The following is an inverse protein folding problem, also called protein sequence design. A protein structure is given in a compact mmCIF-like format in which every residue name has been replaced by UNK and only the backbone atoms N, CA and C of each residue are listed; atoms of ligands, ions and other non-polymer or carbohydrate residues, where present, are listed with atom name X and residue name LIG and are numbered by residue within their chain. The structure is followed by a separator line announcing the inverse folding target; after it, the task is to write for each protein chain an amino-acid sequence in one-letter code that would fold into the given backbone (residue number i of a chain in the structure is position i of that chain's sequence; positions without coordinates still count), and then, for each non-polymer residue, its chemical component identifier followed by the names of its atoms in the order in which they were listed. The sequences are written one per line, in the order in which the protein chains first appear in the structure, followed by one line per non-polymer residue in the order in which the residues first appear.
data_IF_034264359695
#
_entry.id   IF_034264359695
#
_cell.length_a   1.000
_cell.length_b   1.000
_cell.length_c   1.000
_cell.angle_alpha   90.00
_cell.angle_beta   90.00
_cell.angle_gamma   90.00
#
_symmetry.space_group_name_H-M   'P 1'
#
loop_
_entity.id
_entity.type
_entity.pdbx_description
1 polymer ?
#
# COMPACT_ATOMS: atom_id res chain seq x y z
N UNK A 1 4.73 -22.01 16.99
CA UNK A 1 5.44 -23.92 16.16
C UNK A 1 5.08 -24.53 15.10
N UNK A 2 3.22 -24.19 14.96
CA UNK A 2 2.70 -24.80 13.92
C UNK A 2 3.45 -24.95 12.56
N UNK A 3 4.46 -23.91 12.32
CA UNK A 3 4.54 -23.60 10.46
C UNK A 3 6.48 -24.15 10.90
N UNK A 4 6.75 -24.88 11.51
CA UNK A 4 8.92 -24.46 11.54
C UNK A 4 9.23 -23.30 12.10
N UNK A 5 9.15 -22.35 12.34
CA UNK A 5 9.58 -21.25 13.00
C UNK A 5 9.67 -20.94 14.11
N UNK A 6 10.89 -20.57 14.55
CA UNK A 6 10.67 -20.26 16.30
C UNK A 6 10.12 -19.10 16.57
N UNK A 7 10.03 -17.70 16.07
CA UNK A 7 9.81 -16.38 16.04
C UNK A 7 8.50 -16.03 14.95
N UNK A 8 7.63 -15.71 15.77
CA UNK A 8 6.28 -14.64 14.65
C UNK A 8 6.84 -13.80 13.08
N UNK A 9 8.12 -13.66 13.84
CA UNK A 9 8.81 -12.40 12.29
C UNK A 9 9.54 -13.15 11.42
N UNK A 10 9.85 -14.28 11.64
CA UNK A 10 10.65 -15.00 11.09
C UNK A 10 10.04 -15.85 9.86
N UNK A 11 8.03 -16.18 10.20
CA UNK A 11 7.05 -16.55 10.10
C UNK A 11 6.48 -15.47 9.20
N UNK A 12 6.27 -14.28 9.55
CA UNK A 12 5.58 -13.30 8.38
C UNK A 12 6.51 -12.88 7.24
N UNK A 13 8.20 -12.94 7.51
CA UNK A 13 8.69 -12.81 6.40
C UNK A 13 9.08 -13.94 5.73
N UNK A 14 8.96 -15.25 6.06
CA UNK A 14 8.74 -16.14 5.07
C UNK A 14 7.25 -15.99 4.25
N UNK A 15 6.65 -15.54 4.29
CA UNK A 15 4.80 -14.96 4.01
C UNK A 15 5.45 -13.88 2.89
N UNK A 16 5.81 -13.09 3.39
CA UNK A 16 6.33 -11.63 2.48
C UNK A 16 7.41 -11.98 1.42
N UNK A 17 8.00 -13.22 1.59
CA UNK A 17 8.91 -13.74 -0.03
C UNK A 17 7.82 -14.79 -0.55
N UNK A 18 7.21 -15.14 -0.05
CA UNK A 18 6.39 -16.16 -0.91
C UNK A 18 5.39 -15.25 -1.60
N UNK A 19 4.51 -14.29 -1.10
CA UNK A 19 4.08 -13.21 -2.12
C UNK A 19 5.11 -12.37 -3.00
N UNK A 20 6.16 -12.05 -2.52
CA UNK A 20 6.93 -11.39 -3.55
C UNK A 20 7.33 -12.69 -4.83
N UNK A 21 7.68 -13.91 -4.25
CA UNK A 21 7.80 -15.02 -5.92
C UNK A 21 6.72 -14.98 -6.52
N UNK A 22 5.61 -15.36 -5.72
CA UNK A 22 4.40 -14.80 -6.55
C UNK A 22 4.36 -13.54 -7.96
N UNK A 23 4.67 -12.43 -7.06
CA UNK A 23 4.87 -11.69 -8.13
C UNK A 23 5.43 -11.60 -9.43
N UNK A 24 6.68 -11.92 -8.94
CA UNK A 24 7.99 -11.99 -9.51
C UNK A 24 7.74 -13.23 -10.84
N UNK A 25 6.85 -14.07 -10.08
CA UNK A 25 6.29 -15.37 -11.51
C UNK A 25 4.81 -14.93 -12.49
N UNK A 26 4.82 -13.67 -12.03
CA UNK A 26 3.69 -13.18 -13.07
C UNK A 26 2.24 -12.89 -12.35
N UNK A 27 2.12 -13.25 -10.67
CA UNK A 27 0.95 -12.57 -10.31
C UNK A 27 0.59 -11.37 -10.24
N UNK A 28 -0.51 -11.42 -9.43
CA UNK A 28 -0.82 -9.26 -9.35
C UNK A 28 -1.23 -9.09 -7.79
N UNK A 29 -0.50 -8.72 -6.93
CA UNK A 29 -1.09 -7.78 -5.99
C UNK A 29 -1.73 -6.46 -5.89
N UNK A 30 -2.44 -6.64 -4.92
CA UNK A 30 -3.37 -5.84 -4.47
C UNK A 30 -2.96 -5.77 -3.20
N UNK A 31 -2.59 -4.57 -2.60
CA UNK A 31 -2.77 -4.40 -1.42
C UNK A 31 -2.84 -2.98 -0.86
N UNK A 32 -3.81 -3.40 0.42
CA UNK A 32 -4.53 -1.95 1.17
C UNK A 32 -3.68 -1.24 2.48
N UNK A 33 -3.81 0.11 3.13
CA UNK A 33 -3.62 0.08 4.37
C UNK A 33 -2.54 -0.01 4.96
N UNK A 34 -2.11 -0.75 6.38
CA UNK A 34 -0.90 -1.40 6.62
C UNK A 34 -0.35 -2.33 6.39
N UNK A 35 -0.67 -3.40 4.95
CA UNK A 35 0.05 -4.64 4.11
C UNK A 35 0.20 -3.77 3.01
N UNK A 36 0.82 -2.93 2.92
CA UNK A 36 1.68 -2.01 2.11
C UNK A 36 2.78 -1.83 2.49
N UNK A 37 3.41 -0.59 3.63
CA UNK A 37 4.21 -0.31 3.80
C UNK A 37 4.91 -1.79 4.85
N UNK A 38 4.12 -1.89 5.81
CA UNK A 38 4.80 -3.31 6.63
C UNK A 38 5.56 -4.42 5.72
N UNK A 39 4.19 -4.99 4.55
CA UNK A 39 4.73 -5.48 3.33
C UNK A 39 6.29 -5.20 3.17
N UNK A 40 7.05 -4.32 2.83
CA UNK A 40 8.31 -3.74 2.33
C UNK A 40 8.63 -3.68 3.34
N UNK A 41 8.62 -3.10 4.45
CA UNK A 41 9.47 -3.07 5.94
C UNK A 41 9.96 -4.73 6.17
N UNK A 42 9.01 -5.86 6.57
CA UNK A 42 9.16 -7.39 6.09
C UNK A 42 10.65 -7.77 5.63
N UNK A 43 10.45 -7.18 3.97
CA UNK A 43 11.36 -7.75 2.94
C UNK A 43 12.64 -6.73 3.52
N UNK A 44 12.65 -5.25 3.68
CA UNK A 44 13.97 -5.05 3.46
C UNK A 44 14.61 -5.09 4.79
N UNK A 45 13.61 -5.90 6.19
CA UNK A 45 14.44 -5.80 7.18
C UNK A 45 15.24 -7.53 7.45
N UNK A 46 14.83 -8.53 5.99
CA UNK A 46 15.60 -9.87 6.20
C UNK A 46 17.02 -10.07 6.81
N UNK A 47 16.78 -10.92 7.41
CA UNK A 47 17.69 -11.32 8.76
C UNK A 47 18.36 -9.87 9.86
N UNK A 48 17.45 -8.90 10.05
CA UNK A 48 17.88 -8.07 10.49
C UNK A 48 16.19 -8.12 11.66
N UNK A 49 16.52 -7.71 13.03
CA UNK A 49 15.56 -8.27 14.01
C UNK A 49 14.90 -6.79 14.29
N UNK A 50 13.87 -6.43 13.84
CA UNK A 50 13.29 -5.12 14.27
C UNK A 50 12.22 -5.31 14.96
N UNK A 51 11.54 -6.56 15.80
CA UNK A 51 10.88 -6.41 16.78
C UNK A 51 11.04 -6.24 17.80
N UNK A 52 9.92 -5.14 18.54
CA UNK A 52 10.67 -4.36 19.75
C UNK A 52 10.16 -5.64 20.86
N UNK A 53 11.01 -5.62 21.90
CA UNK A 53 11.21 -6.84 22.97
C UNK A 53 9.72 -6.66 23.91
N UNK A 54 8.80 -5.84 23.42
CA UNK A 54 7.22 -6.09 24.22
C UNK A 54 6.89 -7.18 23.69
N UNK A 55 7.01 -6.83 22.67
CA UNK A 55 6.29 -8.25 21.60
C UNK A 55 6.57 -9.33 21.66
N UNK A 56 8.18 -10.14 21.55
CA UNK A 56 9.15 -11.56 21.40
C UNK A 56 9.83 -11.40 23.00
N UNK A 57 10.29 -10.52 23.61
CA UNK A 57 11.16 -10.75 25.19
C UNK A 57 12.72 -10.89 24.47
N UNK A 58 12.94 -10.37 23.01
CA UNK A 58 14.25 -9.85 22.80
C UNK A 58 14.57 -8.87 22.55
N UNK A 59 15.46 -8.56 22.56
CA UNK A 59 15.68 -6.87 22.16
C UNK A 59 16.14 -6.27 20.42
N UNK A 60 15.62 -5.96 20.03
CA UNK A 60 15.83 -5.58 18.41
C UNK A 60 17.17 -4.86 18.80
N UNK A 61 17.90 -5.24 16.96
CA UNK A 61 18.72 -4.74 16.32
C UNK A 61 18.92 -3.40 16.66
N UNK A 62 20.18 -2.86 17.59
CA UNK A 62 20.29 -1.32 17.71
C UNK A 62 20.71 -0.74 16.37
N UNK A 63 20.96 -1.44 15.26
CA UNK A 63 21.92 -0.92 14.25
C UNK A 63 20.79 -1.39 12.91
N UNK A 64 19.40 -1.56 13.38
CA UNK A 64 19.00 -2.14 12.67
C UNK A 64 18.61 -1.30 11.07
N UNK A 65 17.78 -0.21 11.64
CA UNK A 65 18.29 1.01 10.35
C UNK A 65 19.30 0.74 9.16
N UNK A 66 20.27 0.40 9.80
CA UNK A 66 21.59 0.36 8.76
C UNK A 66 21.83 -0.56 8.11
N UNK A 67 21.04 -1.69 8.87
CA UNK A 67 21.26 -2.82 7.86
C UNK A 67 20.04 -3.00 6.70
N UNK A 68 19.33 -2.29 6.74
CA UNK A 68 18.09 -2.75 6.16
C UNK A 68 18.58 -2.39 4.95
N UNK A 69 17.91 -3.52 3.78
CA UNK A 69 18.29 -3.67 2.51
C UNK A 69 17.48 -3.70 1.71
N UNK A 70 16.91 -1.91 1.19
CA UNK A 70 16.32 -1.08 0.32
C UNK A 70 15.75 -1.87 -1.24
N UNK A 71 16.86 -2.78 -1.67
CA UNK A 71 16.85 -3.22 -3.32
C UNK A 71 15.95 -4.64 -3.09
N UNK A 72 15.64 -5.21 -1.98
CA UNK A 72 14.66 -6.18 -1.84
C UNK A 72 13.03 -5.83 -1.67
N UNK A 73 13.16 -4.50 -1.26
CA UNK A 73 11.59 -3.77 -1.70
C UNK A 73 10.90 -3.63 -2.69
N UNK A 74 9.36 -4.16 -2.94
CA UNK A 74 8.81 -3.88 -4.35
C UNK A 74 8.44 -2.11 -4.30
N UNK A 75 7.77 -1.42 -3.49
CA UNK A 75 7.50 -0.06 -3.52
C UNK A 75 8.26 0.89 -3.13
N UNK A 76 9.07 0.42 -2.09
CA UNK A 76 9.22 1.73 -1.04
C UNK A 76 11.23 1.63 -1.21
N UNK A 77 11.96 2.92 -0.32
CA UNK A 77 12.99 3.13 -0.20
C UNK A 77 13.73 3.98 0.54
N UNK A 78 14.77 4.33 1.12
CA UNK A 78 15.17 4.80 1.83
C UNK A 78 14.05 5.65 3.21
N UNK A 79 13.03 4.26 3.92
CA UNK A 79 12.79 5.24 4.25
C UNK A 79 13.14 4.55 6.02
N UNK A 80 12.60 5.57 7.32
CA UNK A 80 13.14 5.42 8.03
C UNK A 80 12.34 4.79 9.59
N UNK A 81 12.86 3.32 10.13
CA UNK A 81 11.98 2.99 10.75
C UNK A 81 11.19 3.76 12.25
N UNK A 82 10.18 3.26 12.79
CA UNK A 82 9.75 3.76 13.77
C UNK A 82 10.26 2.62 15.00
N UNK A 83 11.02 2.64 15.71
CA UNK A 83 11.36 1.72 16.92
C UNK A 83 10.58 1.68 18.11
N UNK A 84 9.41 2.82 18.05
CA UNK A 84 8.79 3.38 19.57
C UNK A 84 7.12 1.84 19.28
N UNK A 85 7.46 1.37 19.96
CA UNK A 85 6.15 0.03 19.74
C UNK A 85 4.58 0.65 19.97
N UNK A 86 4.54 2.01 20.85
CA UNK A 86 3.73 2.56 21.19
C UNK A 86 3.15 3.71 20.24
N UNK A 87 3.99 3.65 19.19
CA UNK A 87 3.48 4.58 17.68
C UNK A 87 2.98 3.48 16.97
N UNK A 88 2.05 3.75 16.19
CA UNK A 88 0.64 3.70 15.60
C UNK A 88 1.31 3.38 14.15
N UNK A 89 2.69 3.83 13.35
CA UNK A 89 2.86 4.04 12.15
C UNK A 89 4.52 3.31 12.22
N UNK A 90 4.47 2.32 11.56
CA UNK A 90 5.54 1.51 11.61
C UNK A 90 7.00 2.10 11.02
N UNK A 91 6.99 2.83 10.34
CA UNK A 91 7.77 4.02 9.46
C UNK A 91 7.41 5.37 9.47
N UNK A 92 8.22 6.19 8.51
CA UNK A 92 7.87 7.22 7.81
C UNK A 92 7.52 7.37 6.17
N UNK A 93 7.33 6.05 6.16
CA UNK A 93 6.65 5.51 4.56
C UNK A 93 5.35 6.26 4.48
N UNK A 94 4.32 5.71 5.51
CA UNK A 94 3.38 6.21 6.17
C UNK A 94 3.09 7.54 6.64
N UNK A 95 2.47 8.29 5.65
CA UNK A 95 2.56 10.22 5.87
C UNK A 95 1.51 10.13 6.94
N UNK A 96 0.56 9.62 7.70
CA UNK A 96 -0.98 9.98 8.50
C UNK A 96 -0.01 10.46 9.73
N UNK A 97 0.91 10.64 10.21
CA UNK A 97 1.40 11.38 11.20
C UNK A 97 1.61 12.67 11.24
N UNK A 98 2.27 12.95 9.96
CA UNK A 98 2.32 14.29 9.62
C UNK A 98 1.83 15.10 9.19
N UNK A 99 1.01 14.44 8.66
CA UNK A 99 -0.24 14.82 8.03
C UNK A 99 -1.39 16.27 9.00
N UNK A 100 -1.67 17.04 8.05
CA UNK A 100 -1.97 18.31 8.95
C UNK A 100 -3.64 18.64 7.73
N UNK A 101 -4.24 17.37 7.35
CA UNK A 101 -5.34 17.67 6.69
C UNK A 101 -6.68 17.75 7.70
N UNK A 102 -7.80 18.27 7.21
CA UNK A 102 -9.04 17.87 7.59
C UNK A 102 -9.64 16.70 7.12
N UNK A 103 -10.47 15.96 7.34
CA UNK A 103 -11.52 15.11 6.75
C UNK A 103 -11.94 15.88 5.39
N UNK A 104 -12.42 16.94 5.64
CA UNK A 104 -12.95 17.35 4.52
C UNK A 104 -12.21 17.78 3.73
N UNK A 105 -11.17 18.00 3.36
CA UNK A 105 -10.02 18.34 2.65
C UNK A 105 -9.14 17.26 2.25
N UNK A 106 -9.37 16.17 2.76
CA UNK A 106 -8.77 15.24 2.58
C UNK A 106 -9.37 14.36 1.05
N UNK A 107 -9.00 14.68 0.06
CA UNK A 107 -9.25 14.23 -1.51
C UNK A 107 -7.93 13.89 -2.33
N UNK A 108 -7.98 12.90 -3.59
CA UNK A 108 -7.12 13.24 -4.22
C UNK A 108 -7.34 12.41 -5.64
N UNK A 109 -6.25 13.27 -6.58
CA UNK A 109 -6.61 13.31 -7.79
C UNK A 109 -5.85 12.22 -8.43
N UNK A 110 -6.80 11.24 -9.58
CA UNK A 110 -5.88 10.42 -10.31
C UNK A 110 -5.13 10.92 -11.40
N UNK A 111 -4.12 9.89 -11.67
CA UNK A 111 -3.63 10.76 -13.19
C UNK A 111 -4.55 10.96 -14.38
N UNK A 112 -3.90 12.10 -14.72
CA UNK A 112 -4.41 12.28 -16.15
C UNK A 112 -4.01 11.33 -17.06
N UNK A 113 -4.58 10.23 -17.63
CA UNK A 113 -4.26 8.97 -18.72
C UNK A 113 -5.69 9.41 -19.72
N UNK A 114 -5.31 8.82 -20.84
CA UNK A 114 -5.73 8.90 -22.00
C UNK A 114 -6.52 7.36 -22.12
N UNK A 115 -7.95 7.01 -22.36
CA UNK A 115 -8.09 5.26 -22.57
C UNK A 115 -7.41 4.94 -23.92
N UNK A 116 -6.99 5.52 -24.70
CA UNK A 116 -6.02 5.17 -25.87
C UNK A 116 -5.05 5.41 -25.76
N UNK A 117 -4.21 5.65 -24.11
CA UNK A 117 -3.02 5.13 -24.55
C UNK A 117 -2.07 4.90 -23.66
N UNK A 118 -3.43 4.90 -22.54
CA UNK A 118 -2.68 4.27 -21.13
C UNK A 118 -3.15 2.75 -20.73
N UNK A 119 -2.06 2.11 -20.31
CA UNK A 119 -1.54 0.85 -20.01
C UNK A 119 -2.18 0.22 -18.60
N UNK A 120 -2.85 1.26 -17.97
CA UNK A 120 -3.31 0.32 -17.25
C UNK A 120 -4.75 1.11 -16.82
N UNK A 121 -5.79 0.32 -17.35
CA UNK A 121 -7.43 0.22 -17.59
C UNK A 121 -7.60 0.41 -16.23
N UNK A 122 -6.94 0.14 -14.86
CA UNK A 122 -7.65 -0.04 -13.93
C UNK A 122 -8.04 1.55 -12.88
N UNK A 123 -7.60 2.35 -13.24
CA UNK A 123 -7.40 3.49 -13.02
C UNK A 123 -9.17 3.92 -13.36
N UNK A 124 -9.95 3.83 -14.29
CA UNK A 124 -11.38 4.33 -14.50
C UNK A 124 -11.78 3.83 -13.29
N UNK A 125 -12.74 5.34 -13.15
CA UNK A 125 -13.65 4.76 -11.90
C UNK A 125 -15.19 4.82 -12.29
N UNK A 126 -16.06 4.39 -11.29
CA UNK A 126 -17.64 4.77 -11.91
C UNK A 126 -17.58 6.35 -11.82
N UNK A 127 -18.60 6.88 -13.31
CA UNK A 127 -18.84 8.30 -13.56
C UNK A 127 -17.37 8.77 -13.85
N UNK A 128 -16.32 8.39 -14.76
CA UNK A 128 -14.80 8.99 -15.08
C UNK A 128 -14.76 10.47 -13.85
N UNK A 129 -14.81 10.16 -12.13
CA UNK A 129 -14.35 10.68 -11.55
C UNK A 129 -12.70 10.91 -11.48
N UNK A 130 -12.12 12.14 -11.40
CA UNK A 130 -10.94 11.75 -11.32
C UNK A 130 -10.44 12.76 -9.58
N UNK A 131 -11.33 13.47 -9.09
CA UNK A 131 -11.10 13.35 -7.85
C UNK A 131 -11.88 12.40 -6.90
N UNK A 132 -11.10 11.67 -5.54
CA UNK A 132 -11.53 11.02 -4.96
C UNK A 132 -11.30 11.45 -3.64
N UNK A 133 -12.33 11.08 -3.18
CA UNK A 133 -12.61 11.30 -1.42
C UNK A 133 -11.51 10.53 -0.91
N UNK A 134 -10.68 10.55 -0.26
CA UNK A 134 -9.43 9.71 0.83
C UNK A 134 -10.08 9.68 1.68
N UNK A 135 -9.29 8.10 2.32
CA UNK A 135 -9.88 7.22 3.32
C UNK A 135 -9.20 6.72 4.31
N UNK A 136 -9.27 6.79 5.24
CA UNK A 136 -8.04 6.41 6.47
C UNK A 136 -7.75 5.23 6.92
N UNK A 137 -7.34 4.93 7.17
CA UNK A 137 -6.42 3.09 7.79
C UNK A 137 -5.09 3.60 8.09
N UNK A 138 -4.45 2.42 8.55
CA UNK A 138 -3.06 2.57 9.21
C UNK A 138 -2.30 3.18 8.67
N UNK A 139 -2.14 3.11 7.50
CA UNK A 139 -1.06 3.12 6.25
C UNK A 139 -2.28 4.30 4.79
N UNK A 140 -2.44 5.54 5.48
CA UNK A 140 -3.20 6.54 4.54
C UNK A 140 -3.01 6.97 3.62
N UNK A 141 -1.50 7.44 3.64
CA UNK A 141 -1.19 8.03 2.73
C UNK A 141 0.51 7.44 2.49
N UNK A 142 1.10 7.56 1.43
CA UNK A 142 2.63 7.32 0.96
C UNK A 142 3.49 8.71 1.05
N UNK A 143 4.25 8.76 2.05
CA UNK A 143 5.35 9.75 1.65
C UNK A 143 6.05 9.46 0.03
N UNK A 144 5.98 10.59 -0.77
CA UNK A 144 6.41 10.54 -2.06
C UNK A 144 8.03 10.17 -2.25
N UNK A 145 8.88 10.65 -1.10
CA UNK A 145 10.52 10.39 -0.73
C UNK A 145 10.61 9.06 -0.80
N UNK A 146 10.07 8.33 -0.46
CA UNK A 146 10.23 6.92 0.23
C UNK A 146 9.36 6.29 -1.25
N UNK A 147 9.15 6.29 -1.86
CA UNK A 147 8.76 5.76 -3.86
C UNK A 147 9.61 5.73 -4.28
N UNK A 148 10.53 4.54 -4.59
CA UNK A 148 10.65 4.08 -5.49
C UNK A 148 10.96 4.70 -6.98
N UNK A 149 11.94 5.46 -7.66
CA UNK A 149 11.53 6.12 -9.16
C UNK A 149 10.77 5.60 -10.16
N UNK A 150 10.87 3.91 -10.44
CA UNK A 150 10.14 3.05 -11.33
C UNK A 150 8.69 2.79 -11.11
N UNK A 151 8.19 3.29 -9.59
CA UNK A 151 7.12 2.97 -9.21
C UNK A 151 6.14 4.49 -9.50
N UNK A 152 5.02 4.07 -10.16
CA UNK A 152 4.04 5.09 -10.83
C UNK A 152 3.12 5.41 -9.83
N UNK A 153 3.34 6.94 -9.70
CA UNK A 153 1.83 7.61 -8.90
C UNK A 153 0.85 7.46 -9.52
N UNK A 154 -0.36 6.83 -9.40
CA UNK A 154 -1.62 6.92 -9.93
C UNK A 154 -2.56 7.64 -9.19
N UNK A 155 -2.51 8.01 -7.66
CA UNK A 155 -3.58 8.91 -7.13
C UNK A 155 -2.48 9.80 -6.58
N UNK A 156 -2.71 11.16 -6.34
CA UNK A 156 -1.86 12.00 -5.07
C UNK A 156 -3.02 13.17 -4.62
N UNK A 157 -2.44 13.49 -3.41
CA UNK A 157 -2.89 14.72 -2.75
C UNK A 157 -1.53 15.78 -3.32
N UNK A 158 -1.40 16.67 -3.71
CA UNK A 158 -0.63 17.86 -4.53
C UNK A 158 -0.41 18.58 -3.25
N UNK A 159 -1.55 18.80 -2.85
CA UNK A 159 -1.47 19.80 -1.66
C UNK A 159 -0.78 19.63 -0.64
N UNK A 160 -0.96 18.19 -0.05
CA UNK A 160 -0.16 17.84 1.17
C UNK A 160 1.26 17.12 0.60
N UNK A 161 1.85 16.62 -0.65
CA UNK A 161 2.88 16.17 -1.07
C UNK A 161 2.68 15.40 -0.65
N UNK A 162 1.25 14.24 -1.08
CA UNK A 162 1.21 12.39 -0.45
C UNK A 162 1.16 12.13 -1.93
N UNK A 163 1.20 10.22 -1.81
CA UNK A 163 0.25 9.32 -2.67
C UNK A 163 -0.42 8.73 -1.86
N UNK A 164 -1.57 8.20 -2.75
CA UNK A 164 -2.43 7.36 -2.24
C UNK A 164 -2.41 6.05 -3.00
N UNK A 165 -2.26 6.29 -4.42
CA UNK A 165 -2.23 4.98 -4.96
C UNK A 165 -1.02 4.82 -6.14
N UNK A 166 -0.45 4.08 -6.18
CA UNK A 166 0.63 3.53 -6.46
C UNK A 166 0.77 2.19 -7.03
N UNK A 167 1.45 2.04 -8.51
CA UNK A 167 1.48 0.77 -9.32
C UNK A 167 3.13 0.52 -9.73
N UNK A 168 3.38 -0.65 -9.95
CA UNK A 168 4.65 -0.92 -10.68
C UNK A 168 4.38 -2.26 -10.91
N UNK A 169 5.29 -2.68 -11.99
CA UNK A 169 5.81 -4.34 -12.60
C UNK A 169 6.82 -4.11 -11.53
N UNK A 170 6.41 -5.79 -11.19
CA UNK A 170 7.79 -6.36 -11.02
C UNK A 170 7.95 -7.63 -11.14
N UNK A 171 9.10 -8.12 -11.52
CA UNK A 171 9.75 -8.72 -12.49
C UNK A 171 8.65 -9.73 -13.60
N UNK A 172 7.65 -10.29 -13.64
CA UNK A 172 6.82 -11.28 -14.70
C UNK A 172 5.28 -10.70 -14.57
N UNK A 173 5.02 -10.16 -13.27
CA UNK A 173 3.82 -9.16 -12.53
C UNK A 173 4.01 -8.34 -12.25
N UNK A 174 2.76 -7.62 -11.42
CA UNK A 174 2.95 -6.31 -10.76
C UNK A 174 2.14 -6.04 -9.53
N UNK A 175 1.88 -4.60 -9.38
CA UNK A 175 1.76 -4.73 -7.84
C UNK A 175 0.86 -3.45 -7.71
N UNK A 176 0.06 -3.27 -6.95
CA UNK A 176 -0.49 -1.96 -6.54
C UNK A 176 -0.86 -1.95 -5.17
N UNK A 177 -0.56 -1.01 -4.47
CA UNK A 177 -0.73 -0.36 -3.24
C UNK A 177 -1.72 0.99 -3.25
N UNK A 178 -2.21 0.53 -2.16
CA UNK A 178 -3.52 1.88 -1.98
C UNK A 178 -3.44 1.94 0.11
N UNK A 179 -3.47 3.80 -0.13
CA UNK A 179 -3.50 4.16 1.09
C UNK A 179 -4.70 4.16 1.67
N UNK A 180 -5.42 3.50 3.27
CA UNK A 180 -6.31 3.45 3.69
C UNK A 180 -7.04 1.81 3.37
N UNK A 181 -8.29 1.84 3.24
CA UNK A 181 -9.30 0.84 3.34
C UNK A 181 -10.92 1.16 3.13
N UNK A 182 -11.22 1.66 3.65
CA UNK A 182 -12.95 2.36 3.68
C UNK A 182 -13.29 3.48 2.87
N UNK A 183 -13.56 3.60 1.78
CA UNK A 183 -13.71 4.69 1.09
C UNK A 183 -14.71 5.17 1.59
N UNK A 184 -15.62 4.88 1.74
CA UNK A 184 -17.15 5.31 2.31
C UNK A 184 -17.10 5.77 4.00
N UNK A 185 -16.58 4.79 4.48
CA UNK A 185 -16.30 5.58 6.00
C UNK A 185 -14.71 5.64 6.45
N UNK A 186 -14.45 6.92 6.89
CA UNK A 186 -13.36 7.68 7.16
C UNK A 186 -12.91 7.30 7.83
N UNK A 187 -13.28 7.30 8.84
CA UNK A 187 -12.52 6.96 10.28
C UNK A 187 -13.54 5.38 10.61
N UNK A 188 -12.96 4.54 10.34
CA UNK A 188 -13.28 3.00 10.68
C UNK A 188 -12.60 2.55 11.93
N UNK A 189 -13.43 1.89 13.23
CA UNK A 189 -12.84 1.83 14.54
C UNK A 189 -13.05 0.48 14.18
N UNK A 190 -12.04 -0.26 14.83
CA UNK A 190 -12.45 -2.12 15.47
C UNK A 190 -13.59 -1.77 16.18
N UNK A 191 -14.66 -2.88 15.80
CA UNK A 191 -15.99 -3.72 16.28
C UNK A 191 -17.18 -2.52 15.38
N UNK A 192 -16.54 -1.69 14.48
CA UNK A 192 -17.88 -0.73 13.67
C UNK A 192 -18.22 -2.22 12.84
N UNK A 193 -19.56 -1.75 12.73
CA UNK A 193 -20.21 -2.77 11.29
C UNK A 193 -20.04 -2.37 10.48
N UNK A 194 -20.25 -3.63 9.50
CA UNK A 194 -19.25 -3.68 7.70
C UNK A 194 -19.73 -2.55 7.26
N UNK A 195 -19.27 -1.77 6.35
CA UNK A 195 -20.32 -0.89 5.57
C UNK A 195 -20.85 -1.58 4.72
N UNK A 196 -22.51 -0.95 4.85
CA UNK A 196 -23.42 -1.23 3.66
C UNK A 196 -22.93 -0.68 2.34
N UNK A 197 -22.42 -1.19 1.41
CA UNK A 197 -21.83 -1.18 0.08
C UNK A 197 -23.48 -0.51 -0.74
N UNK A 198 -25.02 -1.02 -0.65
CA UNK A 198 -25.92 -0.75 -1.24
C UNK A 198 -26.38 0.58 -1.07
N UNK A 199 -25.84 1.47 0.15
CA UNK A 199 -25.87 2.71 0.29
C UNK A 199 -25.37 3.92 -0.72
N UNK A 200 -24.18 3.51 -0.97
CA UNK A 200 -23.03 3.33 -1.97
C UNK A 200 -22.94 2.81 -3.37
N UNK A 201 -23.83 2.87 -4.36
CA UNK A 201 -23.91 1.97 -5.52
C UNK A 201 -22.66 3.01 -6.52
N UNK A 202 -22.83 4.21 -6.22
CA UNK A 202 -21.87 5.28 -7.72
C UNK A 202 -20.48 5.64 -6.59
N UNK A 203 -20.42 5.33 -5.77
CA UNK A 203 -18.98 5.50 -5.21
C UNK A 203 -17.82 5.14 -6.03
N UNK A 204 -17.07 6.16 -6.29
CA UNK A 204 -15.72 6.40 -7.52
C UNK A 204 -14.86 5.18 -6.51
N UNK A 205 -14.45 5.60 -5.11
CA UNK A 205 -13.34 4.59 -4.75
C UNK A 205 -13.74 3.26 -4.49
N UNK A 206 -14.71 2.89 -4.11
CA UNK A 206 -15.34 1.55 -4.46
C UNK A 206 -15.25 0.80 -5.99
N UNK A 207 -14.91 1.55 -6.71
CA UNK A 207 -15.05 1.36 -8.00
C UNK A 207 -13.25 1.14 -8.69
N UNK A 208 -12.32 1.49 -7.79
CA UNK A 208 -11.19 1.80 -8.58
C UNK A 208 -11.04 0.53 -7.40
N UNK A 209 -11.21 -0.07 -6.27
CA UNK A 209 -11.20 -1.44 -5.55
C UNK A 209 -11.38 -2.51 -6.57
N UNK A 210 -13.13 -1.96 -6.78
CA UNK A 210 -13.70 -3.45 -8.03
C UNK A 210 -12.52 -3.16 -8.97
N UNK A 211 -12.12 -2.29 -9.53
CA UNK A 211 -11.21 -2.39 -11.07
C UNK A 211 -10.02 -2.98 -10.87
N UNK A 212 -9.37 -2.77 -9.27
CA UNK A 212 -7.92 -3.65 -9.01
C UNK A 212 -8.20 -5.04 -9.26
N UNK A 213 -9.68 -5.71 -8.36
CA UNK A 213 -9.95 -6.78 -8.37
C UNK A 213 -10.01 -7.43 -10.26
N UNK A 214 -10.71 -6.75 -10.37
CA UNK A 214 -11.22 -7.19 -12.29
C UNK A 214 -9.98 -7.27 -13.00
N UNK A 215 -8.97 -6.79 -12.65
CA UNK A 215 -8.24 -6.05 -13.88
C UNK A 215 -7.39 -7.47 -14.18
N UNK A 216 -6.79 -8.27 -13.14
CA UNK A 216 -5.98 -9.42 -13.69
C UNK A 216 -6.88 -10.22 -14.32
N UNK A 217 -8.03 -10.23 -14.53
CA UNK A 217 -8.89 -10.92 -15.35
C UNK A 217 -9.40 -10.50 -16.64
N UNK A 218 -9.01 -9.02 -16.74
CA UNK A 218 -9.42 -8.31 -17.89
C UNK A 218 -8.50 -9.02 -19.38
N UNK A 219 -9.04 -8.93 -20.69
CA UNK A 219 -8.11 -9.60 -21.33
C UNK A 219 -7.70 -7.98 -22.39
N UNK A 220 -6.28 -8.51 -22.45
CA UNK A 220 -5.59 -6.81 -23.11
C UNK A 220 -6.34 -6.98 -24.25
N UNK A 221 -6.75 -5.39 -24.68
CA UNK A 221 -7.66 -5.35 -25.99
C UNK A 221 -6.04 -4.51 -27.21
N UNK A 222 -5.88 -5.28 -27.91
CA UNK A 222 -5.37 -4.44 -29.18
C UNK A 222 -5.80 -3.18 -29.55
N UNK A 223 -4.94 -2.36 -29.58
CA UNK A 223 -5.06 -0.74 -29.47
C UNK A 223 -5.59 -1.09 -31.09
N UNK A 224 -6.83 -0.21 -31.23
CA UNK A 224 -6.97 0.26 -32.72
C UNK A 224 -6.20 1.46 -32.72
N UNK A 225 -5.11 1.27 -34.07
CA UNK A 225 -4.63 2.54 -34.88
C UNK A 225 -5.54 3.14 -35.50
#
# INVERSE_FOLDING_TARGET
KNHGFEKVSQLKLAIAKKIKEYVVGGGFLFAMCSATDSYDIALAAEGVDICAQVYDHDPLDPRAQEKLDFSKCLAFQNFSLEKNPYIYEYSNIDATRTRKLRESEDYFSLFEFSAKWDPIPTMLTQNHSRIIKAFMGQTTSFNKKAIKPKVLIMGENKHANEAKYIHSEYGLGFFTFYGGHDPEDYVHYVGDPPTDLSLHPNSPSYRLILNNILFPAAKEKKRKT
#
